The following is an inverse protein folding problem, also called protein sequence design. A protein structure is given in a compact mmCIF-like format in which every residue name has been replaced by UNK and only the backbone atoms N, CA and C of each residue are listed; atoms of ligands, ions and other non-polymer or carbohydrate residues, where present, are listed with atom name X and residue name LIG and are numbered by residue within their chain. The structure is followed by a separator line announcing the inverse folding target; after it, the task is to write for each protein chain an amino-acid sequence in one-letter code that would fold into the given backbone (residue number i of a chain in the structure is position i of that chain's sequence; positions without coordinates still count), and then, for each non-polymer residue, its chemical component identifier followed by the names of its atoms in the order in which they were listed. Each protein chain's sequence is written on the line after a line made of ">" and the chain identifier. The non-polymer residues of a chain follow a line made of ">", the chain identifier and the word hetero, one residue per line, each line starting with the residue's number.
data_IF_652227476369
#
_entry.id   IF_652227476369
#
_cell.length_a   1.000
_cell.length_b   1.000
_cell.length_c   1.000
_cell.angle_alpha   90.00
_cell.angle_beta   90.00
_cell.angle_gamma   90.00
#
_symmetry.space_group_name_H-M   'P 1'
#
loop_
_entity.id
_entity.type
_entity.pdbx_description
1 polymer ?
#
# COMPACT_ATOMS: atom_id res chain seq x y z
N UNK A 1 32.06 -6.06 21.04
CA UNK A 1 32.53 -5.83 20.11
C UNK A 1 31.73 -6.53 18.75
N UNK A 2 31.28 -7.93 18.74
CA UNK A 2 30.96 -8.89 17.89
C UNK A 2 29.10 -7.70 17.48
N UNK A 3 28.74 -8.11 18.97
CA UNK A 3 27.49 -8.35 18.94
C UNK A 3 27.01 -6.45 18.38
N UNK A 4 27.71 -5.59 18.75
CA UNK A 4 27.23 -4.10 18.20
C UNK A 4 27.61 -4.37 17.16
N UNK A 5 28.69 -4.86 16.10
CA UNK A 5 28.78 -5.05 14.51
C UNK A 5 27.56 -5.53 14.07
N UNK A 6 26.62 -7.05 14.58
CA UNK A 6 25.69 -7.09 14.33
C UNK A 6 24.23 -6.50 14.06
N UNK A 7 24.31 -5.69 15.20
CA UNK A 7 23.18 -4.45 15.69
C UNK A 7 23.39 -3.90 14.57
N UNK A 8 24.50 -3.27 14.27
CA UNK A 8 24.22 -2.11 13.28
C UNK A 8 23.87 -2.58 11.64
N UNK A 9 24.55 -3.69 11.48
CA UNK A 9 24.27 -4.58 10.09
C UNK A 9 22.63 -4.84 9.90
N UNK A 10 22.02 -5.60 11.26
CA UNK A 10 20.45 -5.22 11.11
C UNK A 10 19.91 -4.10 10.87
N UNK A 11 19.80 -3.04 11.30
CA UNK A 11 19.85 -1.88 11.53
C UNK A 11 19.48 -1.22 9.88
N UNK A 12 20.81 -1.21 9.24
CA UNK A 12 21.12 -0.87 8.02
C UNK A 12 20.53 -1.88 6.67
N UNK A 13 20.12 -3.23 7.11
CA UNK A 13 19.00 -4.26 6.48
C UNK A 13 17.50 -3.80 6.81
N UNK A 14 16.87 -3.36 7.77
CA UNK A 14 15.97 -2.55 8.17
C UNK A 14 15.63 -1.47 7.30
N UNK A 15 16.19 -0.73 7.38
CA UNK A 15 16.55 0.62 6.45
C UNK A 15 16.61 0.52 5.32
N UNK A 16 17.27 -0.24 4.91
CA UNK A 16 17.51 -0.17 3.15
C UNK A 16 16.25 -0.99 2.92
N UNK A 17 15.80 -1.94 3.26
CA UNK A 17 13.98 -2.88 3.19
C UNK A 17 13.50 -1.62 3.59
N UNK A 18 12.77 -0.83 4.25
CA UNK A 18 12.22 0.43 4.19
C UNK A 18 12.53 1.24 3.15
N UNK A 19 13.60 1.33 2.72
CA UNK A 19 14.19 2.61 1.58
C UNK A 19 13.19 1.59 0.01
N UNK A 20 13.42 0.51 -0.29
CA UNK A 20 13.16 -0.23 -1.03
C UNK A 20 11.95 -0.11 -1.10
N UNK A 21 11.27 -0.74 0.07
CA UNK A 21 9.50 -0.37 -0.21
C UNK A 21 8.92 0.40 -0.55
N UNK A 22 9.84 1.72 0.23
CA UNK A 22 8.95 2.69 -0.03
C UNK A 22 9.58 3.57 -1.51
N UNK A 23 10.41 3.34 -2.38
CA UNK A 23 10.34 3.42 -3.40
C UNK A 23 9.88 2.74 -4.68
N UNK A 24 9.20 1.44 -4.63
CA UNK A 24 8.87 0.38 -4.92
C UNK A 24 6.73 0.56 -4.99
N UNK A 25 6.83 1.03 -3.80
CA UNK A 25 5.58 2.11 -3.79
C UNK A 25 4.89 2.88 -3.75
N UNK A 26 6.13 3.82 -4.41
CA UNK A 26 5.57 4.83 -5.41
C UNK A 26 5.98 4.65 -6.72
N UNK A 27 6.68 3.87 -7.49
CA UNK A 27 6.84 3.12 -8.56
C UNK A 27 5.41 2.59 -8.61
N UNK A 28 5.18 1.77 -7.91
CA UNK A 28 3.82 1.27 -8.14
C UNK A 28 2.18 1.80 -8.21
N UNK A 29 2.43 3.02 -6.92
CA UNK A 29 1.80 4.21 -7.00
C UNK A 29 1.50 4.72 -8.64
N UNK A 30 2.79 5.05 -9.14
CA UNK A 30 2.57 5.80 -10.43
C UNK A 30 2.04 4.70 -11.37
N UNK A 31 2.72 3.85 -11.38
CA UNK A 31 2.63 2.66 -12.57
C UNK A 31 0.73 2.56 -12.56
N UNK A 32 -0.04 1.75 -11.36
CA UNK A 32 -1.40 2.06 -11.32
C UNK A 32 -2.41 3.54 -11.69
N UNK A 33 -1.69 4.20 -11.94
CA UNK A 33 -2.39 5.53 -12.25
C UNK A 33 -2.69 5.55 -13.22
N UNK A 34 -1.29 5.36 -14.37
CA UNK A 34 -1.61 5.42 -15.53
C UNK A 34 -2.25 4.43 -16.05
N UNK A 35 -2.07 3.05 -15.60
CA UNK A 35 -3.00 2.30 -16.26
C UNK A 35 -4.65 2.16 -16.29
N UNK A 36 -4.75 2.56 -14.36
CA UNK A 36 -6.09 2.78 -14.52
C UNK A 36 -6.54 3.95 -15.89
N UNK A 37 -5.77 5.00 -16.01
CA UNK A 37 -6.12 6.19 -16.87
C UNK A 37 -6.01 5.61 -18.73
N UNK A 38 -5.73 4.90 -18.79
CA UNK A 38 -5.17 4.51 -20.31
C UNK A 38 -6.39 3.13 -20.28
N UNK A 39 -7.00 2.37 -18.99
CA UNK A 39 -7.93 1.80 -19.09
C UNK A 39 -9.10 2.51 -19.51
N UNK A 40 -9.25 3.26 -19.00
CA UNK A 40 -10.71 4.18 -18.89
C UNK A 40 -10.32 4.71 -20.73
N UNK A 41 -9.11 5.21 -20.76
CA UNK A 41 -9.03 5.83 -21.70
C UNK A 41 -9.69 4.74 -23.46
N UNK A 42 -9.08 3.21 -22.79
CA UNK A 42 -9.50 2.40 -23.76
C UNK A 42 -10.71 1.97 -24.49
N UNK A 43 -11.48 1.80 -22.88
CA UNK A 43 -13.35 2.02 -22.83
C UNK A 43 -14.34 2.81 -22.82
N UNK A 44 -13.78 3.85 -22.85
CA UNK A 44 -14.60 5.73 -22.89
C UNK A 44 -13.95 6.24 -23.91
N UNK A 45 -13.25 6.27 -24.91
CA UNK A 45 -12.17 6.85 -25.07
C UNK A 45 -12.07 8.14 -24.51
N UNK A 46 -12.17 9.65 -24.97
CA UNK A 46 -11.30 10.82 -24.41
C UNK A 46 -11.53 11.04 -22.78
N UNK A 47 -10.30 10.65 -22.27
CA UNK A 47 -9.97 11.17 -20.25
C UNK A 47 -10.24 11.89 -19.95
N UNK A 48 -9.91 13.36 -20.92
CA UNK A 48 -9.72 14.40 -20.92
C UNK A 48 -10.56 15.36 -20.22
N UNK A 49 -11.93 14.43 -20.99
CA UNK A 49 -13.20 15.30 -20.70
C UNK A 49 -13.78 15.11 -19.08
N UNK A 50 -14.80 15.65 -18.57
CA UNK A 50 -15.27 15.31 -17.24
C UNK A 50 -15.79 14.58 -16.83
N UNK A 51 -16.75 13.64 -17.41
CA UNK A 51 -16.61 12.04 -17.77
C UNK A 51 -15.75 11.30 -17.47
N UNK A 52 -14.29 11.55 -17.98
CA UNK A 52 -13.47 10.77 -17.47
C UNK A 52 -12.79 10.97 -16.18
N UNK A 53 -12.97 12.15 -16.15
CA UNK A 53 -11.90 12.38 -14.42
C UNK A 53 -12.49 12.08 -13.43
N UNK A 54 -14.47 12.03 -13.87
CA UNK A 54 -15.21 11.42 -12.60
C UNK A 54 -14.92 9.98 -12.56
N UNK A 55 -15.09 9.68 -13.51
CA UNK A 55 -14.82 8.14 -13.47
C UNK A 55 -13.60 7.15 -13.35
N UNK A 56 -12.39 8.11 -12.79
CA UNK A 56 -11.31 7.71 -12.09
C UNK A 56 -11.36 8.14 -11.16
N UNK A 57 -11.47 9.47 -11.00
CA UNK A 57 -11.88 9.63 -9.44
C UNK A 57 -12.54 8.54 -8.56
N UNK A 58 -13.77 7.93 -9.32
CA UNK A 58 -14.75 7.03 -8.43
C UNK A 58 -13.75 5.62 -8.30
N UNK A 59 -13.33 5.35 -9.23
CA UNK A 59 -11.80 4.25 -9.62
C UNK A 59 -10.96 4.37 -7.99
N UNK A 60 -10.35 5.46 -8.50
CA UNK A 60 -9.07 5.21 -7.42
C UNK A 60 -9.54 5.38 -6.14
N UNK A 61 -10.87 5.90 -5.96
CA UNK A 61 -11.28 5.90 -4.38
C UNK A 61 -11.88 5.04 -3.69
N UNK A 62 -12.46 4.16 -4.64
CA UNK A 62 -12.99 2.61 -4.33
C UNK A 62 -11.81 1.88 -4.08
N UNK A 63 -10.63 1.48 -4.70
CA UNK A 63 -9.36 1.23 -4.63
C UNK A 63 -8.92 1.13 -3.64
N UNK A 64 -8.78 2.57 -2.94
CA UNK A 64 -8.31 3.09 -1.65
C UNK A 64 -8.95 2.59 -0.47
N UNK A 65 -10.17 2.71 -0.58
CA UNK A 65 -10.98 2.17 0.28
C UNK A 65 -10.51 0.36 0.39
N UNK A 66 -10.38 0.10 -0.48
CA UNK A 66 -10.19 -1.39 -0.71
C UNK A 66 -8.78 -1.77 0.14
N UNK A 67 -8.25 -1.00 -0.37
CA UNK A 67 -6.77 -0.71 0.15
C UNK A 67 -6.51 -0.89 1.48
N UNK A 68 -7.07 0.57 2.14
CA UNK A 68 -6.79 0.67 3.53
C UNK A 68 -7.76 -0.25 4.24
N UNK A 69 -8.72 -0.78 3.67
CA UNK A 69 -9.79 -2.02 4.52
C UNK A 69 -8.70 -3.38 4.48
N UNK A 70 -7.80 -3.51 3.69
CA UNK A 70 -6.91 -4.87 3.72
C UNK A 70 -5.69 -4.52 4.29
N UNK A 71 -5.41 -3.47 4.79
CA UNK A 71 -4.00 -2.94 5.44
C UNK A 71 -4.49 -2.69 6.83
N UNK A 72 -5.51 -2.55 7.43
CA UNK A 72 -6.08 -2.45 8.50
C UNK A 72 -6.77 -3.70 9.17
N UNK A 73 -6.71 -4.49 8.28
CA UNK A 73 -7.14 -6.21 8.63
C UNK A 73 -5.98 -7.05 8.80
N UNK A 74 -4.93 -6.59 8.10
CA UNK A 74 -3.61 -7.37 7.96
C UNK A 74 -2.95 -6.72 9.58
N UNK A 75 -3.47 -5.09 10.22
CA UNK A 75 -2.89 -5.17 11.16
C UNK A 75 -3.56 -5.49 12.17
N UNK A 76 -4.42 -5.55 12.39
CA UNK A 76 -5.73 -5.90 12.87
C UNK A 76 -5.28 -7.50 13.50
N UNK A 77 -4.94 -8.15 13.08
CA UNK A 77 -4.27 -9.37 14.40
C UNK A 77 -4.85 -9.69 15.51
N UNK A 78 -5.78 -9.64 16.22
CA UNK A 78 -5.70 -9.50 17.27
C UNK A 78 -5.12 -10.66 18.57
N UNK A 79 -4.36 -10.07 19.21
CA UNK A 79 -3.89 -10.91 20.25
C UNK A 79 -5.33 -11.14 20.73
N UNK A 80 -5.38 -12.54 20.57
CA UNK A 80 -6.63 -13.27 21.59
C UNK A 80 -5.95 -13.25 23.09
N UNK A 81 -7.00 -12.25 23.43
CA UNK A 81 -7.00 -11.95 25.24
C UNK A 81 -6.99 -12.96 25.35
N UNK A 82 -5.76 -13.72 25.68
CA UNK A 82 -5.60 -14.60 27.08
C UNK A 82 -6.22 -14.47 28.44
N UNK A 83 -7.59 -14.57 28.11
CA UNK A 83 -8.57 -14.02 29.42
C UNK A 83 -8.11 -15.93 30.38
N UNK A 84 -7.27 -14.71 30.97
CA UNK A 84 -7.12 -15.87 32.48
C UNK A 84 -8.42 -15.54 32.92
N UNK A 85 -9.45 -16.16 32.50
CA UNK A 85 -10.43 -16.96 33.56
C UNK A 85 -9.16 -17.44 34.59
N UNK A 86 -9.77 -16.46 35.73
CA UNK A 86 -9.42 -17.24 37.22
C UNK A 86 -9.38 -18.62 37.91
N UNK A 87 -8.46 -19.08 38.40
CA UNK A 87 -8.56 -19.62 39.59
C UNK A 87 -7.37 -18.97 40.22
#
# INVERSE_FOLDING_TARGET
>A
MKDEVSEVKSQVLDTFATLVTTAFGLIAALAWNEAIQALITQWLGETDGLTGLFIYAVVITILAIIATILIARLIAKPAVQAVRIVE
#
